data_IF_376418311605
#
_entry.id   IF_376418311605
#
_cell.length_a   1.000
_cell.length_b   1.000
_cell.length_c   1.000
_cell.angle_alpha   90.00
_cell.angle_beta   90.00
_cell.angle_gamma   90.00
#
_symmetry.space_group_name_H-M   'P 1'
#
loop_
_entity.id
_entity.type
_entity.pdbx_description
1 polymer ?
#
# COMPACT_ATOMS: atom_id res chain seq x y z
N UNK A 1 20.54 3.78 5.28
CA UNK A 1 19.02 4.05 5.50
C UNK A 1 18.24 3.48 5.69
N UNK A 2 17.69 3.01 6.57
CA UNK A 2 17.06 2.23 6.50
C UNK A 2 15.68 2.11 5.43
N UNK A 3 14.47 1.21 5.27
CA UNK A 3 14.36 0.72 4.38
C UNK A 3 12.96 1.37 4.95
N UNK A 4 11.74 1.76 4.49
CA UNK A 4 10.34 1.47 4.62
C UNK A 4 9.28 1.14 4.17
N UNK A 5 8.19 0.85 4.87
CA UNK A 5 7.35 -0.14 4.74
C UNK A 5 5.77 0.70 4.63
N UNK A 6 5.23 0.37 3.38
CA UNK A 6 4.05 0.88 3.21
C UNK A 6 2.96 0.16 3.23
N UNK A 7 2.06 -0.23 4.16
CA UNK A 7 1.14 -1.10 4.82
C UNK A 7 -0.66 -0.50 4.44
N UNK A 8 -1.28 -0.86 3.77
CA UNK A 8 -2.50 -0.68 3.17
C UNK A 8 -3.34 -1.52 3.61
N UNK A 9 -4.56 -1.23 4.47
CA UNK A 9 -5.38 -2.26 5.07
C UNK A 9 -6.69 -1.72 4.44
N UNK A 10 -7.59 -2.73 3.86
CA UNK A 10 -9.04 -2.36 3.64
C UNK A 10 -10.24 -2.56 4.42
N UNK A 11 -10.60 -1.35 4.61
CA UNK A 11 -11.78 -1.66 5.86
C UNK A 11 -13.28 -2.25 5.42
N UNK A 12 -13.89 -1.89 3.87
CA UNK A 12 -14.79 -2.33 2.82
C UNK A 12 -14.32 -2.11 1.58
N UNK A 13 -14.84 -2.97 0.92
CA UNK A 13 -14.68 -2.60 -1.04
C UNK A 13 -16.04 -2.81 -1.42
N UNK A 14 -16.75 -1.27 -1.97
CA UNK A 14 -17.78 -1.25 -2.12
C UNK A 14 -17.79 -1.65 -3.64
N UNK A 15 -17.22 -1.15 -4.68
CA UNK A 15 -16.42 -1.10 -5.86
C UNK A 15 -15.08 -1.84 -6.39
N UNK A 16 -15.33 -3.29 -6.84
CA UNK A 16 -14.07 -3.96 -7.02
C UNK A 16 -13.19 -3.60 -7.73
N UNK A 17 -14.17 -3.57 -9.22
CA UNK A 17 -13.16 -2.82 -10.10
C UNK A 17 -12.98 -1.98 -10.22
N UNK A 18 -13.25 -0.36 -9.27
CA UNK A 18 -12.40 0.72 -9.07
C UNK A 18 -11.14 -0.16 -8.81
N UNK A 19 -10.88 -0.46 -7.67
CA UNK A 19 -9.91 -1.09 -6.76
C UNK A 19 -9.06 -2.21 -8.10
N UNK A 20 -9.62 -2.71 -8.92
CA UNK A 20 -8.65 -3.39 -9.81
C UNK A 20 -8.24 -2.36 -10.78
N UNK A 21 -8.84 -1.12 -11.13
CA UNK A 21 -8.64 -0.11 -12.02
C UNK A 21 -7.49 0.42 -11.13
N UNK A 22 -7.30 0.84 -10.22
CA UNK A 22 -6.23 1.35 -9.13
C UNK A 22 -5.44 0.65 -9.02
N UNK A 23 -5.01 -0.88 -9.01
CA UNK A 23 -4.16 -1.58 -8.84
C UNK A 23 -3.17 -1.47 -9.70
N UNK A 24 -3.87 -1.63 -11.36
CA UNK A 24 -3.02 -1.19 -12.95
C UNK A 24 -2.27 -0.37 -12.32
N UNK A 25 -2.73 1.11 -11.73
CA UNK A 25 -2.17 2.34 -11.91
C UNK A 25 -0.87 2.42 -10.81
N UNK A 26 -1.20 2.08 -9.51
CA UNK A 26 -0.70 2.41 -8.52
C UNK A 26 0.78 1.05 -8.77
N UNK A 27 0.74 -0.08 -9.66
CA UNK A 27 1.92 -0.76 -9.26
C UNK A 27 3.01 0.00 -10.04
N UNK A 28 2.91 0.30 -11.64
CA UNK A 28 3.73 1.47 -12.04
C UNK A 28 4.60 2.46 -11.31
N UNK A 29 3.39 3.13 -10.70
CA UNK A 29 3.44 4.26 -9.55
C UNK A 29 4.64 3.96 -8.36
N UNK A 30 4.63 3.07 -7.73
CA UNK A 30 5.09 2.39 -6.77
C UNK A 30 6.55 1.73 -7.01
N UNK A 31 6.34 1.49 -8.54
CA UNK A 31 7.93 0.47 -8.66
C UNK A 31 8.88 1.62 -9.19
N UNK A 32 8.31 2.58 -9.99
CA UNK A 32 8.72 3.87 -10.36
C UNK A 32 9.99 4.58 -9.11
N UNK A 33 9.17 4.54 -8.13
CA UNK A 33 10.16 5.21 -6.90
C UNK A 33 10.61 3.67 -6.18
N UNK A 34 11.33 3.00 -6.43
CA UNK A 34 11.88 1.59 -6.20
C UNK A 34 11.12 0.68 -5.48
N UNK A 35 9.98 0.91 -5.30
CA UNK A 35 9.18 0.31 -4.50
C UNK A 35 9.06 -1.41 -4.66
N UNK A 36 8.77 -2.37 -3.82
CA UNK A 36 8.42 -3.64 -4.24
C UNK A 36 7.59 -4.14 -3.18
N UNK A 37 6.26 -4.71 -4.26
CA UNK A 37 5.27 -5.32 -3.06
C UNK A 37 5.60 -6.76 -2.52
N UNK A 38 5.18 -7.26 -1.48
CA UNK A 38 5.74 -8.29 -0.93
C UNK A 38 4.84 -9.02 -0.34
N UNK A 39 3.67 -8.49 -0.32
CA UNK A 39 2.59 -9.35 0.05
C UNK A 39 0.95 -8.67 -0.57
N UNK A 40 0.37 -9.33 -1.25
CA UNK A 40 -1.40 -8.83 -1.86
C UNK A 40 -2.57 -9.92 -1.53
N UNK A 41 -3.28 -9.66 -0.99
CA UNK A 41 -4.29 -10.08 -0.86
C UNK A 41 -5.59 -10.38 0.22
N UNK A 42 -6.13 -10.90 0.32
CA UNK A 42 -7.28 -11.18 1.83
C UNK A 42 -5.96 -11.95 3.20
N UNK A 43 -6.61 -11.16 4.38
CA UNK A 43 -5.73 -11.25 5.74
C UNK A 43 -6.13 -13.12 5.49
N UNK A 44 -5.26 -13.83 5.82
CA UNK A 44 -6.08 -15.40 6.22
C UNK A 44 -6.06 -15.42 7.68
N UNK A 45 -5.34 -14.52 8.76
CA UNK A 45 -6.16 -14.89 10.15
C UNK A 45 -5.74 -13.39 10.37
N UNK A 46 -7.12 -12.79 11.47
CA UNK A 46 -7.00 -11.70 12.44
C UNK A 46 -7.30 -12.07 13.46
N UNK A 47 -6.88 -10.87 14.21
CA UNK A 47 -7.06 -11.05 16.28
C UNK A 47 -7.63 -9.52 16.17
N UNK A 48 -8.46 -8.86 17.45
CA UNK A 48 -8.89 -8.27 17.91
C UNK A 48 -9.60 -7.17 16.72
N UNK A 49 -9.53 -6.35 16.59
CA UNK A 49 -9.99 -5.21 15.78
C UNK A 49 -9.30 -5.73 14.29
N UNK A 50 -8.86 -6.52 14.24
CA UNK A 50 -8.08 -6.65 12.18
C UNK A 50 -9.25 -7.32 11.63
N UNK A 51 -9.33 -7.05 10.52
CA UNK A 51 -10.64 -7.26 9.63
C UNK A 51 -9.94 -7.99 8.42
N UNK A 52 -11.02 -9.38 8.34
CA UNK A 52 -10.34 -10.08 7.56
C UNK A 52 -10.47 -9.54 5.97
N UNK A 53 -10.14 -8.59 5.47
CA UNK A 53 -10.35 -7.87 4.57
C UNK A 53 -9.02 -8.00 3.53
N UNK A 54 -9.06 -7.40 2.28
CA UNK A 54 -7.20 -6.88 1.32
C UNK A 54 -6.06 -5.92 2.18
N UNK A 55 -5.26 -6.77 2.27
CA UNK A 55 -4.33 -6.12 2.92
C UNK A 55 -2.94 -6.09 1.99
N UNK A 56 -2.01 -4.85 1.89
CA UNK A 56 -1.08 -4.94 1.33
C UNK A 56 -0.12 -4.36 1.83
N UNK A 57 1.33 -5.06 1.28
CA UNK A 57 2.62 -4.72 1.91
C UNK A 57 3.27 -4.57 1.14
N UNK A 58 4.09 -2.71 0.90
CA UNK A 58 5.04 -2.89 -0.03
C UNK A 58 6.40 -2.51 1.21
N UNK A 59 7.41 -2.16 0.46
CA UNK A 59 8.85 -1.87 0.94
C UNK A 59 9.46 -1.04 -0.18
N UNK A 60 9.98 -0.06 0.30
CA UNK A 60 11.39 1.24 -0.06
C UNK A 60 12.68 1.51 0.03
N UNK A 61 13.59 1.65 -0.40
CA UNK A 61 14.39 1.67 -0.15
C UNK A 61 14.59 2.62 0.77
N UNK A 62 13.37 3.59 1.07
CA UNK A 62 13.83 4.71 2.25
C UNK A 62 12.39 5.47 2.72
N UNK A 63 12.34 5.97 3.65
CA UNK A 63 11.27 7.50 3.82
C UNK A 63 10.64 8.09 2.99
N UNK A 64 11.29 8.11 2.48
CA UNK A 64 11.43 9.72 1.34
C UNK A 64 10.82 8.96 0.06
N UNK A 65 11.30 7.62 -0.74
CA UNK A 65 11.07 7.09 -1.46
C UNK A 65 9.55 6.93 -1.79
N UNK A 66 8.98 6.22 -0.16
CA UNK A 66 7.68 6.19 0.06
C UNK A 66 6.73 7.15 -0.40
N UNK A 67 7.43 8.14 0.67
CA UNK A 67 6.65 9.12 0.40
C UNK A 67 6.31 10.28 -1.24
N UNK A 68 7.30 9.90 -1.68
CA UNK A 68 7.19 10.50 -3.15
C UNK A 68 6.65 9.29 -4.01
N UNK A 69 6.44 8.29 -3.85
CA UNK A 69 5.63 7.63 -4.47
C UNK A 69 4.22 7.87 -4.27
N UNK A 70 3.94 7.83 -2.98
CA UNK A 70 2.42 8.54 -2.59
C UNK A 70 1.56 9.85 -3.32
N UNK A 71 3.02 10.93 -2.97
CA UNK A 71 2.90 12.12 -3.71
C UNK A 71 3.17 12.58 -5.54
N UNK A 72 3.25 11.46 -5.90
CA UNK A 72 3.66 10.99 -7.43
C UNK A 72 2.08 11.17 -8.49
N UNK A 73 2.71 12.36 -9.15
CA UNK A 73 1.39 12.08 -10.08
C UNK A 73 0.89 10.68 -10.55
N UNK A 74 1.91 9.79 -10.87
CA UNK A 74 1.23 8.40 -11.22
C UNK A 74 0.25 7.66 -10.33
N UNK A 75 0.35 7.74 -8.84
CA UNK A 75 -0.35 7.44 -8.05
C UNK A 75 -1.53 8.31 -7.47
N UNK A 76 -1.53 9.56 -7.81
CA UNK A 76 -2.63 10.55 -8.19
C UNK A 76 -3.64 9.95 -8.81
N UNK A 77 -3.38 9.54 -10.15
CA UNK A 77 -4.04 9.10 -10.98
C UNK A 77 -4.66 7.59 -10.71
N UNK A 78 -3.98 6.69 -10.03
CA UNK A 78 -4.24 5.58 -9.43
C UNK A 78 -5.28 5.69 -8.35
N UNK A 79 -4.94 6.88 -7.38
CA UNK A 79 -6.55 7.32 -5.98
C UNK A 79 -7.64 7.85 -6.95
N UNK A 80 -7.54 8.54 -7.96
CA UNK A 80 -8.46 9.09 -8.88
C UNK A 80 -9.34 7.99 -9.36
N UNK A 81 -8.65 6.72 -9.96
CA UNK A 81 -9.65 5.52 -10.59
C UNK A 81 -10.38 5.13 -9.18
N UNK A 82 -9.66 5.15 -8.16
CA UNK A 82 -10.00 4.14 -6.90
C UNK A 82 -11.50 4.70 -6.94
N UNK A 83 -11.57 6.46 -6.61
CA UNK A 83 -12.71 7.24 -6.06
C UNK A 83 -13.21 6.41 -4.87
N UNK A 84 -14.47 6.42 -4.54
CA UNK A 84 -14.87 5.54 -3.79
C UNK A 84 -15.14 4.43 -3.73
N UNK A 85 -14.85 3.97 -3.76
CA UNK A 85 -14.60 2.14 -4.35
C UNK A 85 -14.35 1.61 -3.72
N UNK A 86 -13.93 2.07 -2.20
CA UNK A 86 -13.19 1.25 -0.98
C UNK A 86 -12.67 2.33 0.20
N UNK A 87 -13.13 1.63 1.16
CA UNK A 87 -12.46 2.21 2.25
C UNK A 87 -11.07 1.84 3.02
N UNK A 88 -10.43 2.46 3.36
CA UNK A 88 -9.34 1.77 3.75
C UNK A 88 -7.87 2.76 4.45
N UNK A 89 -6.81 2.66 5.04
CA UNK A 89 -5.77 3.41 5.90
C UNK A 89 -4.43 2.93 5.26
N UNK A 90 -3.63 3.32 4.77
CA UNK A 90 -2.10 3.61 4.45
C UNK A 90 -1.57 4.01 5.82
N UNK A 91 -0.17 3.30 6.09
CA UNK A 91 0.56 3.71 7.24
C UNK A 91 1.96 3.20 6.75
N UNK A 92 2.71 4.16 6.83
CA UNK A 92 4.08 4.31 6.33
C UNK A 92 4.68 4.06 7.41
N UNK A 93 5.99 3.12 7.69
CA UNK A 93 6.83 3.18 8.46
C UNK A 93 8.15 2.96 8.30
N UNK A 94 8.90 3.56 9.10
CA UNK A 94 10.60 3.07 8.96
C UNK A 94 10.98 1.74 9.19
N UNK A 95 11.29 0.79 8.49
CA UNK A 95 11.93 -0.33 8.93
C UNK A 95 13.24 0.00 10.17
N UNK A 96 13.64 -0.76 10.76
CA UNK A 96 15.11 -1.14 11.82
C UNK A 96 16.21 -0.88 11.41
N UNK A 97 17.37 -0.30 11.63
CA UNK A 97 18.40 -0.42 10.91
C UNK A 97 18.95 -1.84 11.42
N UNK A 98 18.49 -1.74 12.57
CA UNK A 98 19.85 -2.91 12.95
C UNK A 98 18.28 -4.28 13.50
N UNK A 99 18.44 -5.42 13.24
CA UNK A 99 17.65 -6.26 13.37
C UNK A 99 17.68 -6.88 14.91
N UNK A 100 16.37 -7.03 15.75
CA UNK A 100 16.09 -7.11 16.85
C UNK A 100 16.36 -8.95 16.79
N UNK A 101 17.35 -9.49 17.56
CA UNK A 101 17.79 -10.63 17.99
C UNK A 101 17.23 -11.10 19.51
#
# INVERSE_FOLDING_TARGET
MPKAYWVTTYHSISDISKVEAYAKLAGPAVEACGGQYLARGVAKAVYEAGIAERTVLSVFPSLDAAIKAHDSQGYGAALDALGDGAVREIRIIEGLEKPLI
#
